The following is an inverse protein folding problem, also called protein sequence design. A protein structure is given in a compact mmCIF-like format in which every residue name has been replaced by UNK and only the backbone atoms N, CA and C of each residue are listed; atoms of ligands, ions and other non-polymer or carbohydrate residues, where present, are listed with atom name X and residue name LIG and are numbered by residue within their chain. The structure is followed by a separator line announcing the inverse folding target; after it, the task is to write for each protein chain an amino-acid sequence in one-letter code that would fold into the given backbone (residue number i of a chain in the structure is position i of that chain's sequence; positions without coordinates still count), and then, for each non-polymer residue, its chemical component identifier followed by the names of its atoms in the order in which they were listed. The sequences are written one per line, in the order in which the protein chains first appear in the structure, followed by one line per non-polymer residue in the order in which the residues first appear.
data_IF_065895736458
#
_entry.id   IF_065895736458
#
_cell.length_a   1.000
_cell.length_b   1.000
_cell.length_c   1.000
_cell.angle_alpha   90.00
_cell.angle_beta   90.00
_cell.angle_gamma   90.00
#
_symmetry.space_group_name_H-M   'P 1'
#
loop_
_entity.id
_entity.type
_entity.pdbx_description
1 polymer ?
#
# COMPACT_ATOMS: atom_id res chain seq x y z
N UNK A 1 -1.22 36.97 8.84
CA UNK A 1 -1.22 36.59 7.26
C UNK A 1 -1.85 35.51 7.64
N UNK A 2 -3.24 35.20 6.65
CA UNK A 2 -3.31 33.58 6.38
C UNK A 2 -2.60 33.17 5.85
N UNK A 3 -1.69 31.76 6.33
CA UNK A 3 -0.69 31.02 5.57
C UNK A 3 -1.64 30.45 4.61
N UNK A 4 -1.18 30.78 3.48
CA UNK A 4 -1.23 29.93 2.03
C UNK A 4 -1.91 28.60 2.59
N UNK A 5 -2.95 28.03 2.13
CA UNK A 5 -3.29 27.11 1.84
C UNK A 5 -2.55 25.67 1.22
N UNK A 6 -2.09 24.92 1.70
CA UNK A 6 -0.51 23.79 1.35
C UNK A 6 -0.72 23.60 0.18
N UNK A 7 0.32 23.45 -1.14
CA UNK A 7 -0.06 22.66 -2.40
C UNK A 7 1.21 21.78 -2.34
N UNK A 8 1.11 20.34 -2.54
CA UNK A 8 1.50 19.28 -2.22
C UNK A 8 1.45 18.68 -3.59
N UNK A 9 2.49 17.76 -3.56
CA UNK A 9 2.84 16.69 -4.57
C UNK A 9 3.28 15.02 -4.73
N UNK A 10 2.40 14.68 -4.88
CA UNK A 10 3.08 13.12 -5.34
C UNK A 10 3.18 13.14 -6.87
N UNK A 11 4.72 12.68 -7.19
CA UNK A 11 5.45 13.31 -8.42
C UNK A 11 5.90 11.53 -8.75
N UNK A 12 5.71 10.41 -8.96
CA UNK A 12 6.02 9.26 -9.39
C UNK A 12 6.02 9.18 -10.87
N UNK A 13 7.24 8.46 -11.08
CA UNK A 13 8.06 8.34 -12.14
C UNK A 13 7.47 6.54 -12.26
N UNK A 14 6.87 6.62 -13.96
CA UNK A 14 5.88 5.75 -14.24
C UNK A 14 7.21 4.25 -14.92
N UNK A 15 8.09 4.20 -14.09
CA UNK A 15 9.20 2.70 -14.44
C UNK A 15 8.90 1.97 -13.68
N UNK A 16 8.04 1.57 -12.89
CA UNK A 16 7.49 1.00 -12.36
C UNK A 16 5.64 0.72 -11.43
N UNK A 17 5.35 0.03 -11.22
CA UNK A 17 4.26 -0.05 -10.27
C UNK A 17 4.23 0.22 -9.21
N UNK A 18 3.52 1.04 -8.44
CA UNK A 18 3.54 1.85 -7.30
C UNK A 18 3.52 0.81 -6.22
N UNK A 19 4.83 0.78 -4.90
CA UNK A 19 4.95 0.08 -4.35
C UNK A 19 4.07 0.54 -2.85
N UNK A 20 4.06 -0.24 -1.45
CA UNK A 20 3.56 0.75 -0.50
C UNK A 20 4.28 1.76 0.16
N UNK A 21 5.50 1.75 -0.06
CA UNK A 21 6.19 3.37 0.12
C UNK A 21 5.72 4.40 -0.48
N UNK A 22 5.10 4.22 -1.66
CA UNK A 22 4.87 5.14 -2.68
C UNK A 22 3.37 5.57 -2.46
N UNK A 23 2.62 4.60 -2.34
CA UNK A 23 1.31 4.38 -2.04
C UNK A 23 1.24 5.68 -0.33
N UNK A 24 2.23 5.12 0.41
CA UNK A 24 2.08 5.64 1.59
C UNK A 24 2.43 7.11 1.37
N UNK A 25 3.82 7.60 0.45
CA UNK A 25 4.19 9.07 0.67
C UNK A 25 2.78 9.70 -0.02
N UNK A 26 2.07 9.51 -0.98
CA UNK A 26 0.69 9.72 -1.55
C UNK A 26 -0.48 10.05 -0.41
N UNK A 27 -0.56 8.87 0.28
CA UNK A 27 -1.37 8.92 1.42
C UNK A 27 -0.93 10.23 2.12
N UNK A 28 0.34 10.75 2.43
CA UNK A 28 1.16 11.93 3.36
C UNK A 28 0.79 12.68 2.73
N UNK A 29 0.77 13.03 1.54
CA UNK A 29 0.95 14.05 1.15
C UNK A 29 -1.02 14.58 0.49
N UNK A 30 -1.86 13.43 0.49
CA UNK A 30 -3.53 13.97 0.42
C UNK A 30 -4.06 13.91 1.73
N UNK A 31 -3.29 13.19 2.65
CA UNK A 31 -3.59 13.61 4.53
C UNK A 31 -3.45 15.08 4.72
N UNK A 32 -2.42 15.34 4.65
CA UNK A 32 -1.77 16.72 4.83
C UNK A 32 -2.61 18.19 3.79
N UNK A 33 -2.69 17.93 2.72
CA UNK A 33 -3.62 18.77 1.70
C UNK A 33 -4.84 18.81 1.94
N UNK A 34 -5.70 17.54 2.43
CA UNK A 34 -7.17 17.74 3.10
C UNK A 34 -7.03 18.18 4.37
N UNK A 35 -6.47 17.64 5.45
CA UNK A 35 -5.88 18.56 6.87
C UNK A 35 -6.15 20.06 6.61
N UNK A 36 -5.48 20.39 6.06
CA UNK A 36 -5.46 21.79 5.87
C UNK A 36 -5.94 22.65 5.06
N UNK A 37 -6.93 21.97 4.49
CA UNK A 37 -7.90 22.51 3.38
C UNK A 37 -6.94 22.76 1.58
N UNK A 38 -5.88 22.16 1.77
CA UNK A 38 -4.92 22.58 0.62
C UNK A 38 -4.99 21.71 -0.87
N UNK A 39 -3.85 21.50 -1.53
CA UNK A 39 -4.05 21.33 -3.00
C UNK A 39 -3.12 19.56 -2.91
N UNK A 40 -3.79 18.73 -3.56
CA UNK A 40 -2.85 17.72 -3.78
C UNK A 40 -3.10 17.88 -5.09
N UNK A 41 -1.44 17.66 -5.58
CA UNK A 41 -1.43 17.11 -6.83
C UNK A 41 -0.72 16.07 -7.27
N UNK A 42 -0.96 15.40 -8.48
CA UNK A 42 -0.47 14.29 -9.27
C UNK A 42 0.29 14.59 -10.41
N UNK A 43 1.58 14.05 -10.21
CA UNK A 43 2.66 14.93 -11.37
C UNK A 43 3.49 13.68 -11.68
N UNK A 44 3.07 13.03 -13.32
CA UNK A 44 4.18 12.00 -13.78
C UNK A 44 5.50 12.60 -14.12
N UNK A 45 6.85 12.06 -13.52
CA UNK A 45 8.09 12.15 -13.88
C UNK A 45 8.40 11.05 -14.85
N UNK A 46 8.47 11.39 -16.23
CA UNK A 46 8.30 10.70 -17.03
C UNK A 46 9.51 11.28 -17.85
N UNK A 47 10.82 11.82 -17.25
CA UNK A 47 11.65 12.10 -18.57
C UNK A 47 12.54 11.48 -18.51
N UNK A 48 13.31 9.71 -17.87
CA UNK A 48 13.54 8.97 -18.23
C UNK A 48 12.78 7.82 -19.22
N UNK A 49 12.94 8.15 -20.49
CA UNK A 49 11.64 7.74 -21.25
C UNK A 49 12.03 6.06 -21.63
N UNK A 50 13.42 6.15 -21.59
CA UNK A 50 13.56 4.35 -21.93
C UNK A 50 13.42 3.71 -20.47
N UNK A 51 13.22 4.50 -19.36
CA UNK A 51 12.61 3.23 -18.26
C UNK A 51 10.93 3.50 -18.22
N UNK A 52 10.12 3.95 -18.57
CA UNK A 52 8.91 3.99 -18.89
C UNK A 52 8.28 2.85 -18.78
N UNK A 53 7.00 2.32 -17.77
CA UNK A 53 6.10 1.14 -18.76
C UNK A 53 5.09 2.00 -18.83
N UNK A 54 4.58 1.39 -20.12
CA UNK A 54 3.55 1.90 -20.94
C UNK A 54 1.70 2.12 -19.63
N UNK A 55 1.73 1.15 -19.12
CA UNK A 55 0.70 0.69 -17.95
C UNK A 55 0.70 1.23 -16.59
N UNK A 56 2.07 1.66 -16.34
CA UNK A 56 2.42 1.82 -14.70
C UNK A 56 1.53 3.14 -14.32
N UNK A 57 1.55 4.03 -14.75
CA UNK A 57 0.66 5.48 -15.18
C UNK A 57 -0.59 5.31 -14.75
N UNK A 58 -0.99 4.08 -15.49
CA UNK A 58 -2.60 3.96 -15.34
C UNK A 58 -3.11 3.13 -14.17
N UNK A 59 -1.72 2.39 -14.24
CA UNK A 59 -2.30 1.19 -12.99
C UNK A 59 -2.02 2.45 -11.27
N UNK A 60 -0.97 3.43 -11.36
CA UNK A 60 -0.61 4.47 -10.62
C UNK A 60 -2.19 5.04 -10.45
N UNK A 61 -2.37 5.66 -11.36
CA UNK A 61 -3.77 6.63 -11.08
C UNK A 61 -4.99 5.85 -10.50
N UNK A 62 -5.00 4.31 -10.94
CA UNK A 62 -6.23 3.49 -10.46
C UNK A 62 -6.30 3.14 -9.37
N UNK A 63 -4.50 2.71 -8.90
CA UNK A 63 -4.48 2.91 -7.35
C UNK A 63 -5.10 3.55 -6.28
N UNK A 64 -4.45 4.80 -6.63
CA UNK A 64 -4.58 6.32 -6.14
C UNK A 64 -6.64 6.34 -5.76
N UNK A 65 -7.47 5.88 -7.49
CA UNK A 65 -8.71 6.13 -7.28
C UNK A 65 -9.61 4.95 -6.53
N UNK A 66 -8.76 4.32 -6.19
CA UNK A 66 -9.55 2.76 -5.55
C UNK A 66 -9.47 3.17 -4.25
N UNK A 67 -7.86 3.48 -3.56
CA UNK A 67 -8.05 4.22 -2.53
C UNK A 67 -9.10 5.14 -2.17
N UNK A 68 -9.39 6.01 -2.95
CA UNK A 68 -10.06 7.38 -3.07
C UNK A 68 -9.33 8.47 -2.42
N UNK A 69 -7.45 8.49 -2.59
CA UNK A 69 -6.92 9.55 -2.64
C UNK A 69 -6.96 10.28 -4.26
N UNK A 70 -8.15 11.25 -3.86
CA UNK A 70 -8.46 12.03 -5.11
C UNK A 70 -7.64 13.07 -5.09
N UNK A 71 -6.99 13.82 -6.61
CA UNK A 71 -6.06 15.01 -6.88
C UNK A 71 -7.12 16.06 -7.37
N UNK A 72 -6.57 17.51 -6.84
CA UNK A 72 -7.20 18.46 -7.16
C UNK A 72 -6.42 18.75 -8.31
N UNK A 73 -5.20 18.74 -8.64
CA UNK A 73 -4.39 18.67 -9.89
C UNK A 73 -3.96 17.86 -10.73
N UNK A 74 -3.65 17.48 -11.59
CA UNK A 74 -2.63 16.85 -12.20
C UNK A 74 -3.46 15.62 -13.86
N UNK A 75 -2.91 14.55 -14.10
CA UNK A 75 -3.04 13.77 -15.46
C UNK A 75 -5.24 13.57 -14.99
N UNK A 76 -6.23 13.68 -16.33
CA UNK A 76 -7.60 13.50 -15.99
C UNK A 76 -8.32 14.94 -15.37
N UNK A 77 -7.79 15.09 -14.59
CA UNK A 77 -8.35 16.14 -13.48
C UNK A 77 -7.51 17.98 -14.23
N UNK A 78 -6.98 18.08 -14.92
CA UNK A 78 -6.32 19.38 -15.77
C UNK A 78 -5.74 19.96 -14.11
N UNK A 79 -5.95 21.73 -14.79
CA UNK A 79 -5.58 22.67 -13.45
C UNK A 79 -5.16 23.37 -13.95
N UNK A 80 -4.40 24.61 -12.89
CA UNK A 80 -3.96 25.69 -13.77
C UNK A 80 -2.52 26.01 -13.73
N UNK A 81 -1.42 24.92 -13.52
CA UNK A 81 0.30 24.45 -13.21
C UNK A 81 0.48 23.47 -14.69
N UNK A 82 -0.87 22.89 -15.34
CA UNK A 82 -0.58 22.13 -16.29
C UNK A 82 0.78 22.12 -17.29
N UNK A 83 1.20 21.52 -17.94
CA UNK A 83 0.30 19.66 -18.05
C UNK A 83 1.50 19.46 -16.93
N UNK A 84 1.00 18.56 -16.31
CA UNK A 84 1.30 17.33 -15.63
C UNK A 84 2.49 16.27 -15.30
N UNK A 85 2.97 16.11 -16.86
CA UNK A 85 3.66 15.33 -17.12
C UNK A 85 4.87 15.59 -17.56
N UNK A 86 6.00 15.53 -17.48
CA UNK A 86 6.81 16.43 -17.29
C UNK A 86 7.73 16.32 -18.79
N UNK A 87 7.43 15.04 -19.57
CA UNK A 87 7.49 14.75 -20.85
C UNK A 87 6.49 16.00 -22.16
N UNK A 88 5.91 16.79 -21.56
CA UNK A 88 5.26 17.72 -21.83
C UNK A 88 5.72 18.99 -21.60
N UNK A 89 6.33 19.63 -20.59
CA UNK A 89 7.28 20.35 -20.27
C UNK A 89 8.57 20.59 -20.91
N UNK A 90 8.91 20.13 -21.81
CA UNK A 90 10.62 20.62 -22.30
C UNK A 90 11.03 21.88 -22.65
N UNK A 91 10.73 22.60 -23.08
CA UNK A 91 10.57 23.96 -23.56
C UNK A 91 10.62 24.46 -22.27
N UNK A 92 9.98 24.52 -21.67
CA UNK A 92 9.96 25.28 -20.16
C UNK A 92 11.05 25.27 -19.37
N UNK A 93 11.77 23.76 -19.59
CA UNK A 93 13.02 23.12 -18.75
C UNK A 93 14.45 24.01 -19.28
N UNK A 94 14.02 24.11 -20.98
CA UNK A 94 15.33 24.38 -21.97
C UNK A 94 15.39 25.93 -21.25
N UNK A 95 14.08 27.03 -21.49
CA UNK A 95 13.71 27.95 -20.99
C UNK A 95 14.77 28.36 -19.69
N UNK A 96 14.67 27.46 -18.38
CA UNK A 96 15.17 27.86 -17.63
C UNK A 96 16.51 27.56 -17.01
N UNK A 97 16.80 26.31 -17.72
CA UNK A 97 18.41 26.14 -18.19
C UNK A 97 19.28 26.99 -18.61
N UNK A 98 18.77 27.67 -19.72
CA UNK A 98 19.15 28.90 -20.53
C UNK A 98 19.29 30.33 -19.78
N UNK A 99 18.19 30.55 -19.15
CA UNK A 99 18.32 31.51 -17.95
C UNK A 99 19.66 31.53 -16.82
N UNK A 100 19.85 30.31 -16.34
CA UNK A 100 20.64 30.10 -15.60
C UNK A 100 22.45 29.54 -16.19
N UNK A 101 22.18 29.71 -17.79
CA UNK A 101 23.30 29.74 -18.42
C UNK A 101 23.64 31.10 -18.97
N UNK A 102 22.71 32.07 -19.22
CA UNK A 102 23.24 33.40 -18.85
C UNK A 102 23.68 33.89 -17.78
N UNK A 103 22.87 33.33 -16.85
CA UNK A 103 23.59 33.95 -15.07
C UNK A 103 25.07 33.17 -14.67
N UNK A 104 25.89 32.43 -15.70
CA UNK A 104 26.64 31.89 -15.92
C UNK A 104 26.65 30.39 -14.55
N UNK A 105 25.80 30.31 -14.10
CA UNK A 105 25.02 28.97 -13.25
C UNK A 105 25.12 27.93 -13.36
N UNK A 106 24.89 27.75 -15.03
CA UNK A 106 25.23 26.44 -15.70
C UNK A 106 26.17 26.84 -16.58
N UNK A 107 26.83 25.54 -16.94
CA UNK A 107 28.13 25.41 -17.89
C UNK A 107 27.80 24.31 -18.85
N UNK A 108 28.28 24.32 -20.10
CA UNK A 108 28.20 23.26 -21.14
C UNK A 108 29.72 22.46 -20.81
N UNK A 109 29.26 21.14 -20.91
CA UNK A 109 30.21 19.92 -20.23
C UNK A 109 30.32 19.01 -22.18
N UNK A 110 31.28 18.99 -22.85
CA UNK A 110 31.41 17.93 -23.92
C UNK A 110 32.39 16.71 -23.70
N UNK A 111 32.40 16.35 -21.97
CA UNK A 111 33.15 15.06 -21.45
C UNK A 111 32.35 13.78 -22.15
N UNK A 112 33.35 12.91 -22.67
CA UNK A 112 32.52 11.85 -23.57
C UNK A 112 32.06 10.86 -21.98
N UNK A 113 30.82 9.84 -22.27
CA UNK A 113 30.31 9.19 -20.97
C UNK A 113 31.42 8.36 -20.76
N UNK A 114 32.27 7.75 -21.39
CA UNK A 114 33.62 6.72 -21.35
C UNK A 114 34.58 7.06 -20.78
N UNK A 115 34.74 9.00 -20.78
CA UNK A 115 36.10 9.35 -20.01
C UNK A 115 35.43 9.48 -18.77
N UNK A 116 34.28 9.95 -18.27
CA UNK A 116 33.76 10.29 -17.03
C UNK A 116 33.55 8.80 -16.37
N UNK A 117 33.11 7.69 -17.00
CA UNK A 117 32.89 6.07 -16.38
C UNK A 117 34.42 6.13 -15.73
N UNK A 118 35.61 6.38 -16.74
CA UNK A 118 37.12 6.22 -16.64
C UNK A 118 37.39 7.08 -15.30
N UNK A 119 37.10 7.98 -15.26
CA UNK A 119 37.01 8.69 -13.93
C UNK A 119 36.90 7.94 -12.82
N UNK A 120 35.34 7.53 -13.05
CA UNK A 120 34.36 6.87 -11.60
C UNK A 120 35.72 5.53 -11.56
N UNK A 121 36.30 4.96 -12.45
CA UNK A 121 36.56 3.44 -11.86
C UNK A 121 37.82 3.97 -11.40
N UNK A 122 38.49 4.92 -11.84
CA UNK A 122 39.96 5.65 -11.27
C UNK A 122 39.53 5.77 -9.62
N UNK A 123 38.73 6.35 -9.59
CA UNK A 123 37.88 7.12 -7.85
C UNK A 123 37.94 5.72 -7.08
N UNK A 124 37.48 4.55 -7.97
CA UNK A 124 37.10 3.71 -7.15
C UNK A 124 38.06 2.67 -6.60
N UNK A 125 38.78 2.54 -7.46
CA UNK A 125 40.12 2.06 -7.16
C UNK A 125 41.12 2.80 -6.11
N UNK A 126 41.50 4.15 -6.41
CA UNK A 126 41.78 4.99 -5.28
C UNK A 126 41.04 4.72 -4.22
N UNK A 127 39.54 4.01 -4.09
CA UNK A 127 39.22 4.02 -2.52
C UNK A 127 38.52 5.44 -2.23
N UNK A 128 38.11 6.56 -3.55
CA UNK A 128 37.83 7.51 -2.90
C UNK A 128 36.26 7.85 -3.19
N UNK A 129 35.32 8.70 -2.89
CA UNK A 129 34.28 8.98 -3.46
C UNK A 129 34.34 9.53 -5.03
N UNK A 130 33.77 9.35 -6.01
CA UNK A 130 33.84 10.16 -7.39
C UNK A 130 33.39 11.38 -7.17
N UNK A 131 33.66 12.53 -7.54
CA UNK A 131 33.35 13.95 -7.55
C UNK A 131 33.92 14.49 -9.15
N UNK A 132 32.84 14.76 -9.60
CA UNK A 132 33.38 15.73 -11.03
C UNK A 132 33.63 16.97 -10.08
N UNK A 133 35.00 16.69 -10.84
CA UNK A 133 35.90 18.00 -10.64
C UNK A 133 35.81 18.78 -12.24
N UNK A 134 34.79 20.74 -12.17
CA UNK A 134 35.20 20.81 -13.17
C UNK A 134 36.38 21.37 -14.25
N UNK A 135 37.73 21.38 -13.26
CA UNK A 135 38.35 21.16 -14.21
C UNK A 135 39.04 20.51 -15.22
N UNK A 136 38.65 19.09 -14.87
CA UNK A 136 38.91 18.11 -15.45
C UNK A 136 37.73 17.88 -16.91
N UNK A 137 36.33 18.64 -16.93
CA UNK A 137 35.78 18.69 -17.81
C UNK A 137 36.02 19.17 -19.29
N UNK A 138 35.75 19.08 -20.41
CA UNK A 138 35.71 19.68 -21.73
C UNK A 138 34.55 20.72 -21.95
N UNK A 139 34.94 21.67 -21.61
CA UNK A 139 34.52 23.04 -21.80
C UNK A 139 34.31 23.92 -22.49
N UNK A 140 34.93 23.87 -23.70
CA UNK A 140 35.93 24.63 -24.68
C UNK A 140 35.54 23.91 -26.41
N UNK A 141 33.93 22.74 -26.36
CA UNK A 141 33.23 22.67 -27.36
C UNK A 141 32.65 23.71 -28.10
N UNK A 142 32.31 23.14 -29.50
CA UNK A 142 31.11 23.74 -30.36
C UNK A 142 29.57 23.60 -29.74
N UNK A 143 29.16 24.27 -29.29
CA UNK A 143 27.23 24.34 -28.97
C UNK A 143 27.23 23.53 -30.12
N UNK A 144 27.48 23.38 -31.46
CA UNK A 144 26.71 22.08 -32.41
C UNK A 144 27.21 20.95 -32.20
N UNK A 145 27.94 20.34 -30.90
CA UNK A 145 28.50 19.08 -30.46
C UNK A 145 27.95 18.83 -29.47
N UNK A 146 27.24 17.34 -29.71
CA UNK A 146 26.65 16.52 -28.23
C UNK A 146 26.86 16.87 -27.24
N UNK A 147 26.28 18.03 -26.07
CA UNK A 147 26.83 17.90 -24.39
C UNK A 147 26.12 18.20 -23.95
N UNK A 148 26.40 18.00 -22.61
CA UNK A 148 25.34 18.08 -21.14
C UNK A 148 25.10 19.87 -21.05
N UNK A 149 23.85 20.18 -20.17
CA UNK A 149 24.05 21.18 -19.30
C UNK A 149 24.40 20.74 -18.32
N UNK A 150 25.54 21.27 -17.39
CA UNK A 150 25.57 21.19 -15.70
C UNK A 150 25.32 22.08 -15.10
N UNK A 151 25.15 22.39 -13.98
CA UNK A 151 24.75 23.13 -12.95
C UNK A 151 26.33 23.33 -12.44
N UNK A 152 26.60 24.60 -12.07
CA UNK A 152 28.14 24.85 -11.64
C UNK A 152 27.66 25.38 -10.31
N UNK A 153 27.66 24.33 -9.25
CA UNK A 153 27.64 24.01 -7.64
C UNK A 153 28.55 25.14 -6.83
N UNK A 154 27.82 26.28 -6.19
CA UNK A 154 28.72 27.16 -5.53
C UNK A 154 29.49 26.47 -4.21
N UNK A 155 30.50 26.10 -4.31
CA UNK A 155 31.22 25.59 -3.63
C UNK A 155 31.63 26.06 -1.80
N UNK A 156 31.34 27.85 -1.80
CA UNK A 156 31.34 27.97 -0.86
C UNK A 156 30.19 28.72 0.01
N UNK A 157 29.30 28.00 -0.45
CA UNK A 157 27.86 28.09 -0.42
C UNK A 157 27.35 26.91 0.52
N UNK A 158 27.40 26.53 1.82
CA UNK A 158 26.73 25.21 2.56
C UNK A 158 25.32 25.27 2.79
N UNK A 159 24.62 24.67 1.56
CA UNK A 159 23.07 24.52 1.87
C UNK A 159 22.49 24.10 3.53
N UNK A 160 21.90 25.16 4.14
CA UNK A 160 21.37 23.80 5.52
C UNK A 160 19.70 24.30 5.29
N UNK A 161 18.97 23.61 6.00
CA UNK A 161 17.61 23.82 5.81
C UNK A 161 16.73 23.11 7.42
N UNK A 162 16.07 23.39 7.34
CA UNK A 162 15.04 22.07 8.79
C UNK A 162 14.30 21.42 7.92
N UNK A 163 14.58 20.22 8.31
CA UNK A 163 13.53 19.51 7.57
C UNK A 163 12.33 18.87 8.98
N UNK A 164 11.45 18.55 8.45
CA UNK A 164 10.00 18.20 9.17
C UNK A 164 10.39 17.39 10.59
N UNK A 165 10.93 16.15 9.33
CA UNK A 165 11.21 15.22 10.10
C UNK A 165 12.26 14.75 11.28
N UNK A 166 13.47 15.02 10.49
CA UNK A 166 14.70 15.18 10.51
C UNK A 166 15.64 16.13 11.17
N UNK A 167 14.71 17.18 11.09
CA UNK A 167 15.35 18.75 11.97
C UNK A 167 16.43 19.40 11.13
N UNK A 168 16.62 20.24 12.02
CA UNK A 168 18.66 21.13 11.15
C UNK A 168 18.68 20.06 10.63
N UNK A 169 19.59 20.17 8.98
CA UNK A 169 20.36 19.34 7.99
C UNK A 169 21.81 20.54 7.46
N UNK A 170 22.15 19.91 7.48
CA UNK A 170 23.26 20.97 6.49
C UNK A 170 24.32 20.24 6.04
N UNK A 171 24.91 20.44 4.33
CA UNK A 171 26.27 19.93 3.80
C UNK A 171 27.16 20.84 3.96
N UNK A 172 28.15 20.71 3.67
CA UNK A 172 29.28 21.78 2.95
C UNK A 172 29.05 21.89 1.15
N UNK A 173 29.55 22.92 0.47
CA UNK A 173 29.19 23.15 -0.79
C UNK A 173 30.41 22.25 -1.68
N UNK A 174 31.57 22.38 -0.98
CA UNK A 174 32.97 21.53 -1.08
C UNK A 174 32.59 20.15 -0.76
N UNK A 175 31.69 19.65 -0.71
CA UNK A 175 31.19 18.01 -0.91
C UNK A 175 30.26 17.97 -2.43
N UNK A 176 29.20 19.13 -2.59
CA UNK A 176 28.75 18.89 -3.71
C UNK A 176 29.28 18.91 -4.64
N UNK A 177 29.17 17.88 -5.89
CA UNK A 177 29.51 17.95 -7.52
C UNK A 177 28.06 17.98 -8.48
N UNK A 178 28.75 19.12 -9.14
CA UNK A 178 28.41 19.46 -10.37
C UNK A 178 27.59 18.51 -10.79
N UNK A 179 25.88 18.66 -11.00
CA UNK A 179 25.48 17.71 -11.85
C UNK A 179 25.08 18.24 -12.84
N UNK A 180 23.99 17.09 -13.83
CA UNK A 180 23.86 17.60 -15.06
C UNK A 180 22.54 18.10 -14.83
N UNK A 181 22.31 19.19 -15.68
CA UNK A 181 20.45 19.45 -15.71
C UNK A 181 20.05 19.06 -16.61
N UNK A 182 20.70 19.56 -18.14
CA UNK A 182 20.13 19.30 -19.21
C UNK A 182 20.99 18.15 -19.59
N UNK A 183 20.11 16.46 -20.26
CA UNK A 183 21.27 15.72 -21.11
C UNK A 183 21.16 16.72 -22.65
N UNK A 184 22.05 15.84 -23.38
CA UNK A 184 22.63 16.21 -24.61
C UNK A 184 21.51 16.27 -25.99
N UNK A 185 20.30 15.18 -25.36
CA UNK A 185 18.75 14.92 -26.45
C UNK A 185 18.20 16.32 -26.24
N UNK A 186 18.35 17.22 -25.01
CA UNK A 186 17.80 18.24 -24.23
C UNK A 186 16.56 17.68 -23.16
N UNK A 187 16.68 16.50 -23.09
CA UNK A 187 15.58 16.43 -22.17
C UNK A 187 16.45 16.57 -20.34
N UNK A 188 15.69 16.65 -19.65
CA UNK A 188 16.38 17.37 -17.89
C UNK A 188 16.24 16.19 -17.17
N UNK A 189 17.09 16.18 -16.29
CA UNK A 189 17.19 15.55 -15.23
C UNK A 189 16.23 15.07 -14.46
N UNK A 190 16.15 14.52 -12.69
CA UNK A 190 15.24 14.68 -12.32
C UNK A 190 15.44 15.78 -11.41
N UNK A 191 16.73 15.77 -11.08
CA UNK A 191 16.60 17.54 -10.40
C UNK A 191 16.54 18.43 -10.47
N UNK A 192 17.09 18.47 -11.73
CA UNK A 192 16.74 20.01 -12.33
C UNK A 192 14.92 19.99 -12.85
N UNK A 193 14.19 19.10 -13.61
CA UNK A 193 12.79 19.19 -13.53
C UNK A 193 12.29 19.16 -12.50
N UNK A 194 12.25 18.95 -10.73
CA UNK A 194 12.13 18.81 -9.92
C UNK A 194 11.96 20.15 -9.25
N UNK A 195 13.00 20.94 -9.67
CA UNK A 195 12.76 21.68 -8.91
C UNK A 195 12.07 22.96 -9.67
N UNK A 196 12.33 23.03 -11.04
CA UNK A 196 11.70 23.65 -11.67
C UNK A 196 9.73 23.41 -11.47
N UNK A 197 9.43 22.49 -11.90
CA UNK A 197 8.26 21.95 -11.44
C UNK A 197 7.53 22.68 -9.95
N UNK A 198 8.28 21.94 -9.30
CA UNK A 198 7.79 22.23 -7.62
C UNK A 198 7.82 24.04 -7.26
N UNK A 199 8.86 24.63 -8.13
CA UNK A 199 8.54 26.25 -8.31
C UNK A 199 7.00 26.77 -9.07
N UNK A 200 7.31 26.30 -10.46
CA UNK A 200 6.11 26.56 -11.13
C UNK A 200 4.77 25.99 -11.04
N UNK A 201 4.58 24.73 -9.89
CA UNK A 201 3.29 24.44 -9.50
C UNK A 201 3.22 25.08 -8.07
N UNK A 202 3.80 26.22 -7.62
CA UNK A 202 3.66 26.73 -6.50
C UNK A 202 3.43 25.97 -4.99
N UNK A 203 4.44 24.63 -5.44
CA UNK A 203 4.52 23.70 -4.27
C UNK A 203 5.08 24.75 -3.16
N UNK A 204 4.79 24.01 -1.76
CA UNK A 204 4.51 24.72 -0.66
C UNK A 204 5.38 23.54 0.50
N UNK A 205 4.93 22.63 0.47
CA UNK A 205 5.64 20.98 1.15
C UNK A 205 5.93 19.84 0.05
N UNK A 206 7.33 19.50 0.28
CA UNK A 206 7.64 18.31 -0.36
C UNK A 206 7.65 17.49 0.32
N UNK A 207 6.75 16.26 0.59
CA UNK A 207 6.65 15.01 1.13
C UNK A 207 7.15 14.00 0.60
N UNK A 208 7.89 13.28 0.73
CA UNK A 208 8.95 12.04 -0.27
C UNK A 208 9.62 11.75 0.82
N UNK A 209 10.15 10.63 0.29
CA UNK A 209 10.86 9.47 0.70
C UNK A 209 12.51 9.63 1.08
N UNK A 210 13.13 9.27 2.09
CA UNK A 210 13.95 10.04 2.86
C UNK A 210 15.25 9.91 1.89
N UNK A 211 15.44 8.91 1.00
CA UNK A 211 16.44 8.12 0.04
C UNK A 211 17.17 9.65 -0.39
N UNK A 212 15.77 11.45 -1.14
CA UNK A 212 16.15 12.10 -1.56
C UNK A 212 16.61 13.20 -0.41
N UNK A 213 16.94 12.63 0.73
CA UNK A 213 17.56 13.97 1.91
C UNK A 213 19.29 14.29 1.35
N UNK A 214 19.48 12.99 1.03
CA UNK A 214 21.02 13.18 0.24
C UNK A 214 21.43 14.07 -1.01
N UNK A 215 19.71 14.31 -1.53
CA UNK A 215 19.51 15.25 -2.84
C UNK A 215 18.89 16.71 -2.22
N UNK A 216 18.60 16.65 -1.14
CA UNK A 216 18.01 18.00 -0.61
C UNK A 216 19.00 19.13 -1.15
N UNK A 217 20.35 18.89 -0.85
CA UNK A 217 21.33 20.13 -0.69
C UNK A 217 21.93 20.60 -2.40
N UNK A 218 21.68 19.70 -3.54
CA UNK A 218 21.33 20.51 -4.00
C UNK A 218 20.22 21.12 -4.68
N UNK A 219 19.05 20.67 -4.79
CA UNK A 219 18.21 21.43 -4.68
C UNK A 219 17.84 22.93 -4.60
N UNK A 220 18.77 23.18 -3.00
CA UNK A 220 18.19 24.32 -2.30
C UNK A 220 19.36 25.48 -2.53
N UNK A 221 20.66 24.56 -3.35
CA UNK A 221 21.56 25.44 -4.78
C UNK A 221 20.99 25.08 -5.76
N UNK A 222 19.85 25.05 -6.53
CA UNK A 222 19.08 25.25 -7.33
C UNK A 222 17.86 26.63 -7.42
N UNK A 223 16.96 26.23 -6.14
CA UNK A 223 16.39 27.38 -5.42
C UNK A 223 17.12 29.05 -5.40
N UNK A 224 18.77 28.65 -4.49
CA UNK A 224 19.33 29.61 -4.15
C UNK A 224 19.53 30.62 -6.11
N UNK A 225 19.95 29.62 -7.28
CA UNK A 225 20.55 29.86 -8.09
C UNK A 225 19.46 30.88 -9.30
N UNK A 226 18.22 30.30 -8.68
CA UNK A 226 17.02 31.18 -9.43
C UNK A 226 16.62 32.30 -8.85
N UNK A 227 17.16 32.58 -7.20
CA UNK A 227 16.62 33.24 -6.13
C UNK A 227 15.10 32.94 -6.19
N UNK A 228 14.63 31.76 -6.10
CA UNK A 228 13.57 31.36 -5.22
C UNK A 228 13.24 31.06 -3.83
N UNK A 229 11.93 30.96 -3.58
CA UNK A 229 11.45 30.68 -2.57
C UNK A 229 11.88 29.14 -2.16
N UNK A 230 12.08 28.44 -1.50
CA UNK A 230 12.10 27.01 -0.69
C UNK A 230 10.93 26.84 -0.57
N UNK A 231 10.58 25.14 -0.84
CA UNK A 231 9.51 24.58 0.04
C UNK A 231 10.11 23.99 1.09
N UNK A 232 8.97 24.00 2.54
CA UNK A 232 9.33 23.29 3.49
C UNK A 232 9.83 21.44 3.29
N UNK A 233 10.49 20.63 3.42
CA UNK A 233 10.75 19.77 3.01
C UNK A 233 10.31 18.93 3.93
N UNK A 234 10.06 17.73 3.91
CA UNK A 234 9.32 16.71 4.76
C UNK A 234 9.94 15.26 4.19
N UNK A 235 10.93 14.65 4.59
CA UNK A 235 11.86 13.45 4.27
C UNK A 235 11.31 11.97 5.13
N UNK A 236 9.99 11.11 4.28
CA UNK A 236 9.91 10.60 5.15
C UNK A 236 10.59 8.91 4.81
N UNK A 237 10.59 8.33 6.42
CA UNK A 237 11.43 7.09 6.84
C UNK A 237 10.92 5.74 5.77
N UNK A 238 12.03 5.14 5.43
CA UNK A 238 11.40 3.94 4.65
C UNK A 238 10.81 2.87 5.52
N UNK A 239 9.74 2.45 4.58
CA UNK A 239 9.11 1.25 4.67
C UNK A 239 10.15 -0.31 4.96
N UNK A 240 10.07 -0.44 5.99
CA UNK A 240 11.16 -2.23 6.04
C UNK A 240 10.27 -3.46 5.93
N UNK A 241 10.81 -4.30 5.72
CA UNK A 241 10.00 -5.53 5.62
C UNK A 241 10.50 -6.45 7.15
N UNK A 242 9.69 -7.35 7.28
CA UNK A 242 10.06 -7.75 8.76
C UNK A 242 11.79 -8.20 8.79
N UNK A 243 12.53 -8.34 7.87
CA UNK A 243 14.03 -8.71 7.93
C UNK A 243 14.48 -7.31 7.84
N UNK A 244 13.68 -6.25 8.73
CA UNK A 244 14.51 -4.79 8.92
C UNK A 244 15.37 -3.86 7.54
N UNK A 245 14.91 -4.72 6.57
CA UNK A 245 15.62 -4.32 5.17
C UNK A 245 14.90 -3.56 4.35
N UNK A 246 14.90 -2.42 3.73
CA UNK A 246 14.08 -1.63 3.17
C UNK A 246 13.22 -3.13 2.16
N UNK A 247 11.33 -2.41 2.28
CA UNK A 247 10.61 -3.60 1.96
C UNK A 247 10.55 -3.18 -0.08
N UNK A 248 10.67 -4.62 -0.63
CA UNK A 248 10.84 -4.88 -1.77
C UNK A 248 9.88 -5.70 -2.15
N UNK A 249 9.60 -5.93 -3.63
CA UNK A 249 8.86 -6.95 -3.98
C UNK A 249 9.01 -8.60 -3.38
N UNK A 250 10.35 -8.78 -3.11
CA UNK A 250 10.79 -10.14 -2.83
C UNK A 250 10.13 -10.23 -1.35
N UNK A 251 9.45 -9.16 -0.44
CA UNK A 251 9.20 -9.37 0.76
C UNK A 251 7.82 -9.67 0.71
N UNK A 252 7.28 -9.67 -0.68
CA UNK A 252 5.59 -10.17 -0.77
C UNK A 252 4.64 -8.85 -1.00
N UNK A 253 5.43 -7.90 -0.79
CA UNK A 253 4.77 -6.27 -0.78
C UNK A 253 3.90 -5.93 -1.70
N UNK A 254 2.77 -5.84 -1.84
CA UNK A 254 1.99 -5.79 -3.11
C UNK A 254 1.62 -4.51 -3.22
N UNK A 255 1.46 -4.48 -4.68
CA UNK A 255 0.51 -2.98 -4.99
C UNK A 255 -1.53 -2.52 -5.01
N UNK A 256 -1.50 -1.46 -4.43
CA UNK A 256 -2.86 -1.49 -3.67
C UNK A 256 -3.73 -2.20 -4.57
N UNK A 257 -4.08 -2.66 -5.76
CA UNK A 257 -4.89 -3.23 -6.72
C UNK A 257 -4.43 -5.26 -6.54
N UNK A 258 -3.09 -5.25 -5.92
CA UNK A 258 -3.46 -6.88 -5.47
C UNK A 258 -4.28 -6.92 -4.14
N UNK A 259 -4.28 -5.96 -3.38
CA UNK A 259 -5.17 -5.81 -2.08
C UNK A 259 -6.75 -5.79 -2.19
N UNK A 260 -6.46 -5.00 -3.24
CA UNK A 260 -7.97 -4.54 -4.00
C UNK A 260 -8.62 -6.50 -4.36
N UNK A 261 -7.65 -7.24 -5.48
CA UNK A 261 -8.27 -7.85 -5.83
C UNK A 261 -8.25 -9.32 -4.55
N UNK A 262 -7.55 -9.16 -4.16
CA UNK A 262 -7.68 -10.00 -2.48
C UNK A 262 -8.91 -9.72 -1.29
N UNK A 263 -9.78 -8.99 -1.71
CA UNK A 263 -10.83 -7.91 -0.85
C UNK A 263 -10.46 -7.82 0.65
N UNK A 264 -9.52 -6.91 0.14
CA UNK A 264 -9.02 -5.94 1.86
C UNK A 264 -9.84 -4.23 0.73
N UNK A 265 -10.12 -3.75 2.29
CA UNK A 265 -11.30 -2.28 2.18
C UNK A 265 -9.95 -1.31 2.24
N UNK A 266 -10.72 -0.72 0.84
CA UNK A 266 -9.36 0.69 0.75
C UNK A 266 -9.58 1.52 1.76
N UNK A 267 -10.47 1.61 3.17
CA UNK A 267 -10.12 2.72 4.07
C UNK A 267 -9.26 2.11 4.83
N UNK A 268 -9.33 0.14 5.14
CA UNK A 268 -8.43 -0.61 6.32
C UNK A 268 -7.23 -0.35 5.49
N UNK A 269 -6.66 -0.29 4.19
CA UNK A 269 -5.38 -0.05 3.81
C UNK A 269 -4.66 0.94 3.82
N UNK A 270 -5.74 1.65 3.77
CA UNK A 270 -5.34 3.34 4.23
C UNK A 270 -4.93 3.94 5.75
N UNK A 271 -5.49 2.58 6.56
CA UNK A 271 -5.61 2.95 7.81
C UNK A 271 -4.53 2.44 8.44
N UNK A 272 -3.90 1.27 7.45
CA UNK A 272 -2.55 0.78 8.02
C UNK A 272 -1.51 1.26 7.19
N UNK A 273 -1.52 2.16 6.46
CA UNK A 273 -0.83 2.36 5.60
C UNK A 273 -0.34 3.88 6.82
N UNK A 274 -1.80 4.88 7.11
CA UNK A 274 -1.40 5.83 7.65
C UNK A 274 -0.53 5.56 8.92
N UNK A 275 -0.57 4.77 9.71
CA UNK A 275 -0.44 3.67 11.34
C UNK A 275 1.38 3.68 10.86
N UNK A 276 1.70 3.76 9.36
CA UNK A 276 3.40 3.17 8.92
C UNK A 276 4.34 4.12 9.03
N UNK A 277 4.80 4.47 10.15
CA UNK A 277 5.74 5.70 10.86
C UNK A 277 4.86 7.27 10.98
N UNK A 278 3.41 7.11 11.79
CA UNK A 278 2.73 8.10 12.14
C UNK A 278 2.05 7.47 13.16
N UNK A 279 1.70 8.17 14.39
CA UNK A 279 0.39 8.48 15.04
C UNK A 279 -0.06 9.51 15.78
N UNK A 280 -1.54 9.46 16.03
CA UNK A 280 -2.11 10.59 16.41
C UNK A 280 -1.77 11.36 17.91
N UNK A 281 -0.63 10.52 18.47
CA UNK A 281 -0.38 10.82 20.34
C UNK A 281 -1.29 9.98 21.01
N UNK A 282 -1.78 9.14 19.97
CA UNK A 282 -2.75 7.92 21.33
C UNK A 282 -2.22 6.66 21.23
N UNK A 283 -3.01 5.52 21.60
CA UNK A 283 -2.60 4.51 21.36
C UNK A 283 -3.54 3.87 20.13
N UNK A 284 -4.16 4.92 19.63
CA UNK A 284 -5.54 4.22 18.49
C UNK A 284 -5.10 3.43 17.64
N UNK A 285 -4.91 2.93 17.37
CA UNK A 285 -4.85 2.16 15.96
C UNK A 285 -6.33 1.64 14.58
N UNK A 286 -6.99 1.85 14.56
CA UNK A 286 -8.22 1.75 14.27
C UNK A 286 -8.81 3.34 13.77
N UNK A 287 -8.97 3.84 12.44
CA UNK A 287 -9.43 4.79 12.23
C UNK A 287 -10.24 4.94 10.45
N UNK A 288 -10.84 5.59 11.12
CA UNK A 288 -12.02 5.95 9.74
C UNK A 288 -10.88 7.18 8.52
N UNK A 289 -11.24 7.25 7.31
CA UNK A 289 -10.46 8.04 6.73
C UNK A 289 -10.71 9.56 7.10
N UNK A 290 -11.84 9.99 7.54
CA UNK A 290 -12.19 11.70 7.86
C UNK A 290 -11.21 11.40 9.41
N UNK A 291 -10.83 10.50 10.34
CA UNK A 291 -10.15 10.91 11.73
C UNK A 291 -8.93 10.99 11.12
N UNK A 292 -8.18 10.12 10.10
CA UNK A 292 -6.80 10.78 9.69
C UNK A 292 -7.15 12.06 9.02
N UNK A 293 -7.64 12.41 7.76
CA UNK A 293 -7.75 13.57 7.74
C UNK A 293 -7.94 15.00 8.73
N UNK A 294 -8.77 14.67 9.81
CA UNK A 294 -8.60 15.33 11.02
C UNK A 294 -7.60 15.32 11.89
N UNK A 295 -6.69 14.61 12.37
CA UNK A 295 -5.77 14.05 13.28
C UNK A 295 -4.60 14.47 12.06
N UNK A 296 -4.07 13.63 11.35
CA UNK A 296 -2.77 13.87 10.54
C UNK A 296 -2.15 15.13 10.61
N UNK A 297 -0.99 15.14 10.99
CA UNK A 297 0.19 16.32 11.16
C UNK A 297 1.51 15.66 11.48
N UNK A 298 2.12 16.67 10.39
CA UNK A 298 3.60 16.43 9.72
C UNK A 298 4.71 16.26 11.15
N UNK A 299 4.70 16.74 11.82
CA UNK A 299 5.12 16.59 13.41
C UNK A 299 5.21 15.67 13.84
N UNK A 300 3.71 14.71 13.75
CA UNK A 300 3.71 13.32 14.48
C UNK A 300 4.44 12.55 13.34
N UNK A 301 5.35 12.75 12.25
CA UNK A 301 5.96 11.70 11.36
C UNK A 301 7.13 11.19 12.19
N UNK A 302 7.30 9.92 12.13
CA UNK A 302 8.06 9.26 13.52
C UNK A 302 9.41 9.23 12.35
N UNK A 303 10.84 9.31 13.05
CA UNK A 303 12.30 9.30 12.16
C UNK A 303 12.58 7.96 12.05
N UNK A 304 12.34 7.07 12.76
CA UNK A 304 12.50 5.77 12.80
C UNK A 304 11.28 4.84 11.87
N UNK A 305 11.92 3.71 10.90
CA UNK A 305 11.76 2.87 9.75
C UNK A 305 10.40 2.51 10.33
N UNK A 306 9.09 2.03 9.60
CA UNK A 306 8.49 1.75 10.06
C UNK A 306 8.44 0.24 9.53
N UNK A 307 8.09 -0.96 9.91
CA UNK A 307 8.14 -2.53 9.52
C UNK A 307 7.16 -2.79 9.22
N UNK A 308 6.50 -3.46 7.95
CA UNK A 308 5.66 -4.07 6.96
C UNK A 308 5.27 -5.26 8.01
N UNK A 309 3.91 -5.43 8.81
CA UNK A 309 3.17 -6.87 9.26
C UNK A 309 2.00 -6.95 8.61
N UNK A 310 2.28 -8.02 7.56
CA UNK A 310 0.48 -8.53 7.35
C UNK A 310 -0.43 -8.75 8.26
N UNK A 311 -0.01 -9.63 8.95
CA UNK A 311 -0.78 -10.07 10.19
C UNK A 311 -1.40 -9.13 11.34
N UNK A 312 -0.67 -7.89 11.17
CA UNK A 312 -1.36 -6.32 11.76
C UNK A 312 -1.80 -6.15 10.43
N UNK A 313 -1.83 -5.75 8.99
CA UNK A 313 -2.97 -5.24 8.13
C UNK A 313 -4.31 -6.38 8.02
N UNK A 314 -3.82 -7.64 8.48
CA UNK A 314 -5.04 -8.25 8.32
C UNK A 314 -6.02 -8.48 9.52
N UNK A 315 -5.20 -7.82 10.56
CA UNK A 315 -6.06 -7.72 11.89
C UNK A 315 -7.10 -6.29 11.72
N UNK A 316 -6.03 -5.42 11.19
CA UNK A 316 -7.04 -4.13 10.68
C UNK A 316 -8.01 -4.61 9.82
N UNK A 317 -7.81 -4.79 8.89
CA UNK A 317 -8.83 -5.02 7.76
C UNK A 317 -10.12 -5.55 8.09
N UNK A 318 -9.89 -6.76 9.31
CA UNK A 318 -11.10 -7.25 9.60
C UNK A 318 -11.78 -6.53 10.32
N UNK A 319 -11.21 -5.81 11.65
CA UNK A 319 -12.02 -4.57 12.39
C UNK A 319 -12.82 -3.64 11.21
N UNK A 320 -12.14 -3.26 10.14
CA UNK A 320 -13.15 -3.06 9.12
C UNK A 320 -13.97 -3.47 8.50
N UNK A 321 -13.75 -4.83 8.74
CA UNK A 321 -15.23 -6.07 7.44
C UNK A 321 -15.84 -6.12 8.77
N UNK A 322 -15.84 -5.91 10.36
CA UNK A 322 -16.58 -6.60 11.40
C UNK A 322 -17.53 -5.07 11.53
N UNK A 323 -16.99 -3.77 10.88
CA UNK A 323 -18.04 -2.14 11.48
C UNK A 323 -18.65 -2.67 10.17
N UNK A 324 -18.43 -3.41 8.95
CA UNK A 324 -19.38 -3.05 7.86
C UNK A 324 -20.81 -3.53 8.28
N UNK A 325 -22.12 -2.85 7.84
CA UNK A 325 -23.48 -3.40 7.77
C UNK A 325 -23.52 -4.52 6.91
N UNK A 326 -24.55 -5.48 7.16
CA UNK A 326 -24.07 -6.62 6.49
C UNK A 326 -24.68 -6.43 4.97
N UNK A 327 -25.54 -5.27 4.35
CA UNK A 327 -25.81 -4.85 3.40
C UNK A 327 -24.65 -4.68 2.37
N UNK A 328 -23.65 -3.66 3.10
CA UNK A 328 -22.40 -3.35 2.46
C UNK A 328 -21.41 -4.76 2.38
N UNK A 329 -21.02 -5.05 3.39
CA UNK A 329 -20.31 -6.48 3.37
C UNK A 329 -21.09 -7.44 1.89
N UNK A 330 -22.27 -7.94 1.55
CA UNK A 330 -23.10 -9.05 1.25
C UNK A 330 -22.78 -8.13 -0.89
N UNK A 331 -22.48 -6.68 -0.59
CA UNK A 331 -22.42 -6.18 -2.28
C UNK A 331 -20.85 -6.67 -2.09
N UNK A 332 -19.78 -5.90 -1.11
CA UNK A 332 -18.74 -5.99 -1.66
C UNK A 332 -18.61 -8.01 -1.51
N UNK A 333 -18.94 -9.01 -0.83
CA UNK A 333 -18.52 -10.03 -0.91
C UNK A 333 -18.78 -10.84 -2.91
N UNK A 334 -19.89 -10.30 -3.43
CA UNK A 334 -20.37 -10.91 -4.77
C UNK A 334 -19.17 -11.28 -5.06
N UNK A 335 -17.88 -10.78 -5.38
CA UNK A 335 -17.13 -11.46 -6.21
C UNK A 335 -16.45 -11.99 -5.64
N UNK A 336 -16.53 -12.88 -4.50
CA UNK A 336 -15.45 -13.51 -3.74
C UNK A 336 -16.55 -15.06 -3.48
N UNK A 337 -17.60 -15.12 -3.89
CA UNK A 337 -18.45 -16.24 -3.47
C UNK A 337 -17.53 -17.56 -4.21
N UNK A 338 -17.23 -19.15 -3.07
CA UNK A 338 -17.02 -19.93 -4.29
C UNK A 338 -18.22 -20.16 -5.19
N UNK A 339 -17.45 -20.98 -6.42
CA UNK A 339 -18.70 -21.10 -6.99
C UNK A 339 -19.78 -22.03 -7.13
N UNK A 340 -19.58 -23.19 -6.19
CA UNK A 340 -20.81 -23.53 -5.21
C UNK A 340 -21.93 -22.60 -4.99
N UNK A 341 -21.58 -21.37 -4.66
CA UNK A 341 -22.86 -20.45 -4.09
C UNK A 341 -23.27 -20.14 -5.37
N UNK A 342 -23.41 -20.25 -6.38
CA UNK A 342 -23.35 -19.72 -7.95
C UNK A 342 -25.50 -19.21 -7.86
N UNK A 343 -25.74 -20.66 -7.31
CA UNK A 343 -27.11 -21.16 -6.93
C UNK A 343 -27.39 -20.80 -6.26
N UNK A 344 -27.12 -20.46 -4.68
CA UNK A 344 -27.72 -20.15 -3.73
C UNK A 344 -28.96 -18.47 -3.63
N UNK A 345 -29.59 -18.71 -3.00
CA UNK A 345 -30.28 -17.06 -3.07
C UNK A 345 -29.23 -16.40 -2.03
N UNK A 346 -29.77 -14.90 -2.17
CA UNK A 346 -28.95 -13.99 -1.53
C UNK A 346 -29.68 -13.90 -0.36
N UNK A 347 -30.77 -14.15 0.06
CA UNK A 347 -31.34 -14.30 1.47
C UNK A 347 -30.12 -15.46 2.39
N UNK A 348 -29.98 -16.60 2.10
CA UNK A 348 -29.07 -17.36 2.21
C UNK A 348 -27.60 -17.01 2.11
N UNK A 349 -27.58 -16.58 1.24
CA UNK A 349 -25.92 -16.10 1.18
C UNK A 349 -25.63 -14.84 2.24
N UNK A 350 -26.25 -14.22 2.57
CA UNK A 350 -26.80 -12.91 3.87
C UNK A 350 -26.90 -13.98 4.96
N UNK A 351 -27.31 -14.53 5.60
CA UNK A 351 -27.61 -16.10 6.68
C UNK A 351 -25.89 -16.23 6.75
N UNK A 352 -25.47 -16.81 5.79
CA UNK A 352 -24.05 -17.50 5.94
C UNK A 352 -22.71 -16.08 5.88
N UNK A 353 -23.08 -14.68 5.28
CA UNK A 353 -22.19 -14.11 5.69
C UNK A 353 -22.62 -13.06 7.52
N UNK A 354 -23.32 -13.37 7.98
CA UNK A 354 -24.11 -13.12 8.98
C UNK A 354 -22.93 -13.71 10.02
N UNK A 355 -22.72 -15.12 9.82
CA UNK A 355 -21.81 -16.29 10.80
C UNK A 355 -20.41 -16.29 10.03
N UNK A 356 -19.97 -15.56 9.19
CA UNK A 356 -18.40 -15.52 9.06
C UNK A 356 -17.82 -13.75 9.28
N UNK A 357 -18.55 -13.12 9.08
CA UNK A 357 -18.27 -11.63 9.03
C UNK A 357 -17.20 -11.59 10.05
N UNK A 358 -17.23 -12.32 11.53
CA UNK A 358 -16.43 -11.85 12.71
C UNK A 358 -15.21 -12.30 12.56
N UNK A 359 -14.72 -13.47 11.91
CA UNK A 359 -13.89 -14.21 11.00
C UNK A 359 -13.19 -13.98 9.83
N UNK A 360 -13.45 -13.09 8.89
CA UNK A 360 -13.36 -12.63 7.88
C UNK A 360 -12.06 -11.79 7.67
N UNK A 361 -11.09 -12.04 7.60
CA UNK A 361 -9.49 -11.18 7.37
C UNK A 361 -9.84 -10.35 6.15
N UNK A 362 -9.94 -10.98 4.84
CA UNK A 362 -9.92 -9.97 4.16
C UNK A 362 -11.37 -11.19 3.38
N UNK A 363 -12.12 -10.26 2.06
CA UNK A 363 -12.85 -10.82 1.56
C UNK A 363 -12.37 -12.80 0.61
N UNK A 364 -11.33 -12.37 0.13
CA UNK A 364 -11.04 -13.64 -0.14
C UNK A 364 -10.40 -14.93 0.40
N UNK A 365 -11.12 -14.81 1.58
CA UNK A 365 -10.85 -15.75 2.45
C UNK A 365 -12.50 -16.80 2.28
N UNK A 366 -13.33 -15.87 1.90
CA UNK A 366 -14.47 -16.32 2.08
C UNK A 366 -14.71 -17.51 1.37
N UNK A 367 -14.15 -18.10 0.39
CA UNK A 367 -14.62 -19.66 -0.23
C UNK A 367 -13.81 -20.29 0.66
N UNK A 368 -13.19 -20.07 1.60
CA UNK A 368 -12.45 -21.11 2.19
C UNK A 368 -13.14 -21.30 3.76
N UNK A 369 -13.74 -20.44 3.99
CA UNK A 369 -14.84 -20.35 5.22
C UNK A 369 -16.03 -20.38 4.82
N UNK A 370 -16.74 -20.98 3.83
CA UNK A 370 -18.14 -20.91 3.86
C UNK A 370 -18.47 -22.23 1.80
N UNK A 371 -17.45 -22.71 1.86
CA UNK A 371 -17.89 -23.27 0.72
C UNK A 371 -18.59 -24.25 1.42
N UNK A 372 -18.30 -24.83 2.73
CA UNK A 372 -19.34 -26.01 3.19
C UNK A 372 -20.75 -25.81 3.20
N UNK A 373 -21.14 -24.79 3.26
CA UNK A 373 -22.34 -24.06 3.55
C UNK A 373 -22.80 -24.99 1.82
N UNK A 374 -22.50 -24.88 0.77
CA UNK A 374 -22.71 -24.89 -0.71
C UNK A 374 -22.09 -26.62 -1.23
N UNK A 375 -21.13 -27.03 -0.39
CA UNK A 375 -21.24 -28.17 -0.95
C UNK A 375 -20.86 -29.38 0.04
N UNK A 376 -20.97 -30.31 -0.10
CA UNK A 376 -20.97 -31.56 1.38
C UNK A 376 -19.31 -31.79 1.07
N UNK A 377 -18.97 -32.06 2.18
CA UNK A 377 -17.67 -32.32 2.61
C UNK A 377 -17.38 -33.85 1.51
N UNK A 378 -16.53 -33.99 0.54
CA UNK A 378 -15.99 -35.01 0.20
C UNK A 378 -15.22 -35.68 0.85
N UNK A 379 -14.24 -35.51 1.49
CA UNK A 379 -13.22 -35.78 2.30
C UNK A 379 -13.12 -35.01 4.14
N UNK A 380 -12.53 -35.90 4.79
CA UNK A 380 -12.53 -35.47 6.30
C UNK A 380 -11.38 -35.66 7.05
N UNK A 381 -11.21 -34.76 7.81
CA UNK A 381 -9.45 -34.38 8.43
C UNK A 381 -9.60 -35.73 9.34
N UNK A 382 -7.88 -36.17 9.73
CA UNK A 382 -7.38 -37.13 10.42
C UNK A 382 -8.53 -36.73 11.95
N UNK A 383 -8.49 -35.64 12.31
CA UNK A 383 -8.94 -35.53 13.45
C UNK A 383 -10.26 -35.74 13.79
N UNK A 384 -10.80 -36.25 12.56
CA UNK A 384 -12.10 -36.92 12.89
C UNK A 384 -11.86 -38.55 13.48
N UNK A 385 -12.68 -38.93 14.57
CA UNK A 385 -12.41 -39.77 15.50
C UNK A 385 -13.55 -40.68 14.89
N UNK A 386 -13.30 -41.86 13.80
CA UNK A 386 -14.23 -42.72 13.20
C UNK A 386 -14.88 -43.31 14.41
N UNK A 387 -14.11 -43.80 15.74
CA UNK A 387 -14.62 -44.61 16.74
C UNK A 387 -15.98 -43.59 17.57
N UNK A 388 -15.40 -42.52 17.50
CA UNK A 388 -16.36 -41.70 18.69
C UNK A 388 -17.43 -41.63 17.64
N UNK A 389 -17.46 -41.17 16.21
CA UNK A 389 -18.21 -41.16 15.30
C UNK A 389 -19.45 -42.33 15.36
N UNK A 390 -18.96 -43.52 14.95
CA UNK A 390 -19.63 -44.87 15.07
C UNK A 390 -20.34 -44.64 16.17
N UNK A 391 -19.60 -44.72 17.55
CA UNK A 391 -20.35 -44.34 18.73
C UNK A 391 -21.65 -43.40 19.02
N UNK A 392 -21.56 -41.95 18.67
CA UNK A 392 -21.88 -40.73 19.14
C UNK A 392 -23.47 -40.44 17.97
N UNK A 393 -22.71 -40.53 16.54
CA UNK A 393 -23.75 -40.15 15.14
C UNK A 393 -25.19 -40.96 15.47
N UNK A 394 -25.28 -42.14 15.49
CA UNK A 394 -26.66 -42.69 16.11
C UNK A 394 -27.50 -41.88 16.98
N UNK A 395 -27.24 -41.52 17.96
CA UNK A 395 -27.71 -41.15 19.17
C UNK A 395 -27.97 -39.47 18.70
N UNK A 396 -27.02 -38.36 18.41
CA UNK A 396 -27.10 -37.52 18.02
C UNK A 396 -28.39 -37.05 16.81
N UNK A 397 -28.41 -38.23 15.92
CA UNK A 397 -29.36 -38.35 14.67
C UNK A 397 -30.79 -38.68 15.35
N UNK A 398 -30.70 -39.21 15.90
CA UNK A 398 -32.18 -39.33 17.21
C UNK A 398 -32.36 -37.86 17.67
N UNK A 399 -31.72 -37.58 18.07
CA UNK A 399 -31.94 -36.57 19.20
C UNK A 399 -32.02 -35.04 17.99
N UNK A 400 -31.57 -34.91 17.22
CA UNK A 400 -31.97 -33.94 16.54
C UNK A 400 -32.84 -34.34 15.05
N UNK A 401 -33.56 -35.44 15.07
CA UNK A 401 -34.94 -35.59 14.69
C UNK A 401 -35.76 -35.21 15.07
N UNK A 402 -35.89 -35.21 16.52
CA UNK A 402 -36.84 -34.78 17.41
C UNK A 402 -37.36 -33.00 17.28
N UNK A 403 -35.98 -32.06 16.63
CA UNK A 403 -35.92 -30.95 17.03
C UNK A 403 -36.66 -30.41 15.88
N UNK A 404 -37.16 -28.95 16.48
CA UNK A 404 -37.47 -27.72 15.50
C UNK A 404 -36.44 -26.83 14.65
N UNK A 405 -35.16 -27.64 14.81
CA UNK A 405 -34.02 -26.85 14.57
C UNK A 405 -33.77 -25.72 14.36
N UNK A 406 -34.16 -24.92 15.52
CA UNK A 406 -33.83 -23.63 15.92
C UNK A 406 -32.45 -23.70 16.31
N UNK A 407 -31.51 -22.40 16.85
CA UNK A 407 -30.19 -22.43 17.16
C UNK A 407 -30.45 -23.13 18.72
N UNK A 408 -31.45 -22.49 19.59
CA UNK A 408 -31.48 -22.79 20.66
C UNK A 408 -31.84 -24.38 20.89
N UNK A 409 -32.91 -24.62 20.45
CA UNK A 409 -33.31 -26.02 20.50
C UNK A 409 -32.35 -27.24 20.03
N UNK A 410 -31.77 -26.87 19.33
CA UNK A 410 -29.96 -27.45 19.29
C UNK A 410 -29.18 -27.76 19.99
N UNK A 411 -28.92 -26.53 20.74
CA UNK A 411 -27.68 -26.27 21.52
C UNK A 411 -28.26 -26.76 23.27
N UNK A 412 -29.72 -27.17 23.55
CA UNK A 412 -30.25 -27.76 24.20
C UNK A 412 -30.18 -28.90 24.60
N UNK A 413 -30.84 -29.60 23.14
CA UNK A 413 -30.80 -30.92 23.08
C UNK A 413 -29.18 -31.66 23.14
N UNK A 414 -28.30 -30.59 22.23
CA UNK A 414 -27.06 -31.59 22.35
C UNK A 414 -26.66 -31.50 23.63
N UNK A 415 -26.55 -30.27 23.70
CA UNK A 415 -25.57 -30.19 25.66
C UNK A 415 -26.75 -31.33 26.72
N UNK A 416 -27.70 -32.22 26.18
CA UNK A 416 -28.38 -32.55 27.26
C UNK A 416 -27.94 -33.96 26.63
N UNK A 417 -27.32 -34.41 25.72
CA UNK A 417 -27.17 -35.38 25.06
C UNK A 417 -26.00 -35.73 25.64
N UNK A 418 -24.68 -34.64 25.61
CA UNK A 418 -23.40 -34.74 25.86
C UNK A 418 -23.55 -35.06 27.36
N UNK A 419 -24.13 -34.69 28.52
CA UNK A 419 -24.64 -35.16 29.89
C UNK A 419 -25.17 -36.57 29.86
N UNK A 420 -26.39 -37.07 28.84
CA UNK A 420 -26.63 -38.26 28.78
C UNK A 420 -25.17 -39.27 28.44
N UNK A 421 -24.69 -39.27 27.49
CA UNK A 421 -23.65 -40.41 27.01
C UNK A 421 -22.73 -39.88 27.99
N UNK A 422 -22.24 -38.90 29.03
CA UNK A 422 -21.17 -38.88 29.83
C UNK A 422 -19.73 -38.64 29.22
N UNK A 423 -19.83 -38.02 27.83
CA UNK A 423 -18.61 -37.39 27.33
C UNK A 423 -18.24 -35.73 27.25
N UNK A 424 -17.00 -36.16 26.83
CA UNK A 424 -16.40 -33.81 26.65
C UNK A 424 -17.32 -33.75 25.81
N UNK A 425 -17.73 -32.36 26.58
CA UNK A 425 -18.60 -31.77 25.31
C UNK A 425 -17.35 -31.44 23.72
N UNK A 426 -16.54 -30.93 23.56
CA UNK A 426 -15.28 -30.53 22.88
C UNK A 426 -15.22 -32.03 22.30
N UNK A 427 -15.69 -32.73 22.56
CA UNK A 427 -15.30 -34.33 21.53
C UNK A 427 -16.54 -34.34 20.83
N UNK A 428 -17.39 -34.39 21.82
CA UNK A 428 -19.19 -34.89 20.30
C UNK A 428 -18.95 -33.53 19.84
N UNK A 429 -19.08 -32.62 20.15
CA UNK A 429 -19.03 -31.36 18.98
C UNK A 429 -17.81 -31.15 17.88
N UNK A 430 -16.76 -31.84 18.20
CA UNK A 430 -15.89 -31.77 16.97
C UNK A 430 -16.16 -32.93 16.12
N UNK A 431 -16.49 -33.90 16.95
CA UNK A 431 -17.56 -34.93 15.89
C UNK A 431 -18.09 -34.49 15.07
N UNK A 432 -19.12 -34.04 15.20
CA UNK A 432 -20.18 -33.02 14.44
C UNK A 432 -19.92 -32.49 13.53
N UNK A 433 -19.10 -31.09 14.11
CA UNK A 433 -18.57 -29.97 13.32
C UNK A 433 -17.74 -31.04 12.13
N UNK A 434 -16.66 -31.37 12.16
CA UNK A 434 -16.43 -32.41 11.14
C UNK A 434 -17.34 -33.19 10.07
N UNK A 435 -17.83 -33.46 10.65
CA UNK A 435 -18.84 -34.42 10.28
C UNK A 435 -20.13 -33.88 8.86
N UNK A 436 -20.34 -32.48 9.73
CA UNK A 436 -21.21 -31.34 8.36
C UNK A 436 -20.52 -30.30 7.82
N UNK A 437 -19.22 -30.28 8.43
CA UNK A 437 -18.88 -29.51 7.65
C UNK A 437 -17.10 -29.73 6.62
N UNK A 438 -16.64 -31.18 7.01
CA UNK A 438 -15.59 -31.15 6.37
C UNK A 438 -13.97 -30.81 7.21
N UNK A 439 -14.53 -29.60 8.03
CA UNK A 439 -13.30 -28.49 8.78
C UNK A 439 -13.42 -28.46 10.13
N UNK A 440 -12.19 -28.81 10.94
CA UNK A 440 -11.72 -28.59 12.93
C UNK A 440 -12.76 -27.67 13.13
N UNK A 441 -12.51 -26.38 12.24
CA UNK A 441 -13.31 -25.04 12.60
C UNK A 441 -13.79 -24.34 11.43
N UNK A 442 -14.98 -24.05 12.06
CA UNK A 442 -16.12 -23.49 11.42
C UNK A 442 -16.95 -22.46 12.51
N UNK A 443 -17.75 -21.57 11.92
CA UNK A 443 -18.77 -21.17 12.57
C UNK A 443 -19.20 -21.58 14.33
N UNK A 444 -20.08 -20.71 14.77
CA UNK A 444 -20.46 -21.89 16.32
C UNK A 444 -21.72 -22.94 15.13
N UNK A 445 -21.36 -24.00 16.19
CA UNK A 445 -22.00 -25.53 15.45
C UNK A 445 -23.11 -25.40 15.29
N UNK A 446 -24.21 -24.74 16.17
CA UNK A 446 -25.56 -24.84 16.28
C UNK A 446 -25.93 -23.37 15.44
N UNK A 447 -25.61 -22.23 14.86
CA UNK A 447 -25.99 -21.30 13.92
C UNK A 447 -25.29 -22.18 12.68
N UNK A 448 -24.46 -22.69 12.76
CA UNK A 448 -23.68 -23.44 11.60
C UNK A 448 -25.08 -24.67 10.94
N UNK A 449 -25.08 -25.50 11.73
CA UNK A 449 -26.33 -26.67 11.77
C UNK A 449 -27.84 -25.90 11.14
N UNK A 450 -27.67 -24.88 11.63
CA UNK A 450 -29.31 -24.12 11.34
C UNK A 450 -29.42 -23.53 10.09
N UNK A 451 -28.28 -22.68 9.55
CA UNK A 451 -28.06 -22.38 8.80
C UNK A 451 -28.19 -23.70 7.14
N UNK A 452 -27.35 -24.82 7.65
CA UNK A 452 -27.18 -25.65 6.57
C UNK A 452 -28.73 -26.63 6.35
N UNK A 453 -29.59 -26.45 7.58
CA UNK A 453 -31.21 -27.46 7.61
C UNK A 453 -30.88 -28.48 7.89
N UNK A 454 -32.17 -29.04 7.86
CA UNK A 454 -31.81 -30.47 8.72
C UNK A 454 -31.88 -31.38 8.02
N UNK A 455 -32.24 -31.87 6.98
CA UNK A 455 -31.96 -32.33 5.89
C UNK A 455 -30.47 -32.27 5.30
N UNK A 456 -30.00 -31.51 5.25
CA UNK A 456 -28.47 -31.41 4.86
C UNK A 456 -27.28 -31.71 6.42
N UNK A 457 -27.93 -31.55 7.25
CA UNK A 457 -27.25 -32.07 8.84
C UNK A 457 -27.19 -33.76 8.47
N UNK A 458 -28.08 -34.08 9.08
CA UNK A 458 -29.01 -35.31 8.93
C UNK A 458 -27.74 -35.77 7.82
N UNK A 459 -28.05 -35.73 6.48
CA UNK A 459 -27.55 -36.47 5.33
C UNK A 459 -25.88 -36.80 5.61
N UNK A 460 -25.62 -35.41 5.91
CA UNK A 460 -24.01 -35.48 6.12
C UNK A 460 -23.35 -36.23 7.97
N UNK A 461 -24.34 -36.36 8.52
CA UNK A 461 -23.60 -37.12 9.49
C UNK A 461 -24.21 -38.81 9.22
N UNK A 462 -25.05 -39.22 8.22
CA UNK A 462 -25.06 -40.63 7.92
C UNK A 462 -24.16 -40.87 7.11
N UNK A 463 -23.62 -39.88 5.73
CA UNK A 463 -22.46 -40.23 5.24
C UNK A 463 -21.47 -40.79 6.00
N UNK A 464 -21.10 -39.72 7.20
CA UNK A 464 -19.44 -40.08 8.19
C UNK A 464 -20.32 -41.32 9.12
N UNK A 465 -21.11 -41.50 9.46
CA UNK A 465 -21.95 -43.01 10.19
C UNK A 465 -21.36 -44.01 9.39
N UNK A 466 -21.64 -43.99 7.93
CA UNK A 466 -21.51 -44.91 6.93
C UNK A 466 -20.26 -45.46 6.90
N UNK A 467 -19.84 -44.80 6.80
CA UNK A 467 -18.23 -44.44 6.53
C UNK A 467 -17.11 -45.43 7.80
N UNK A 468 -17.73 -44.85 9.07
CA UNK A 468 -17.41 -44.92 10.42
C UNK A 468 -17.63 -46.48 10.62
N UNK A 469 -18.41 -47.21 9.96
CA UNK A 469 -19.53 -48.14 10.09
C UNK A 469 -18.42 -49.34 9.06
N UNK A 470 -17.63 -48.99 7.89
CA UNK A 470 -17.03 -49.31 6.95
C UNK A 470 -15.19 -49.78 7.40
N UNK A 471 -15.14 -48.76 8.34
CA UNK A 471 -13.85 -48.88 8.95
C UNK A 471 -13.66 -49.89 10.25
N UNK A 472 -14.43 -50.13 10.94
CA UNK A 472 -14.18 -50.71 11.80
C UNK A 472 -14.81 -52.65 11.48
#
# INVERSE_FOLDING_TARGET
MREQAPRVRFAPSPTGYMHVGGLRTALFNWLFARNQGGVFILRFEDTDQARVIEDAAASIMDSLQWLGLDWDEGPRAGGAHGPYWQSQRLESYQKHAETLLEQGRIYRDWTPPQDLEAMRKAAQKEKRPFKVDRSQLKTDGSPDEPHVLRFAIDQSHDPAWDDVVYGRQSRAGSELDDFVCLKSDGWPTYNFANVVDDHLMDISHVLRGDEFLSSTPKFLQLYAAFGWQTPSFVHVPPVHGPDKTKLSKRHGALGALEYRDWGYLPGALINFLATLGWNDGTTQEIFTPAELINRFSLERIQKSPAVFDDGRLDWINGHHLRALTLDELVRRAEGFWPQSAREASMDYKRQVLTLVQERLKYLGELPELTWFFFTDPAEYPEQLDMDNARQWLPRVLETIESSDFSEADLEERLRGLVAELDVKTGELFKVIRISITGQTAAPGLFETMHALGSETTRRRLQTVLSRAREVA
#
